data_IF_152430949380
#
_entry.id   IF_152430949380
#
_cell.length_a   1.000
_cell.length_b   1.000
_cell.length_c   1.000
_cell.angle_alpha   90.00
_cell.angle_beta   90.00
_cell.angle_gamma   90.00
#
_symmetry.space_group_name_H-M   'P 1'
#
loop_
_entity.id
_entity.type
_entity.pdbx_description
1 polymer ?
#
# COMPACT_ATOMS: atom_id res chain seq x y z
N UNK A 1 8.09 -10.12 5.16
CA UNK A 1 6.92 -9.51 4.48
C UNK A 1 7.38 -9.03 3.07
N UNK A 2 6.39 -9.61 2.71
CA UNK A 2 6.08 -9.12 0.98
C UNK A 2 5.22 -8.02 1.00
N UNK A 3 5.31 -7.01 0.15
CA UNK A 3 4.22 -5.76 0.31
C UNK A 3 3.96 -5.62 -1.20
N UNK A 4 2.90 -5.31 -2.11
CA UNK A 4 2.46 -5.09 -2.88
C UNK A 4 2.51 -3.25 -3.20
N UNK A 5 3.44 -2.53 -3.71
CA UNK A 5 3.34 -0.83 -3.91
C UNK A 5 3.09 -1.18 -4.98
N UNK A 6 1.59 -0.14 -5.52
CA UNK A 6 1.30 0.41 -6.60
C UNK A 6 1.53 2.14 -6.67
N UNK A 7 1.96 2.03 -7.15
CA UNK A 7 2.92 3.92 -7.17
C UNK A 7 3.42 4.32 -8.84
N UNK A 8 2.79 5.29 -9.05
CA UNK A 8 3.93 5.86 -10.85
C UNK A 8 5.18 5.81 -10.52
N UNK A 9 5.76 5.54 -11.45
CA UNK A 9 7.30 5.28 -11.86
C UNK A 9 8.04 6.32 -11.19
N UNK A 10 7.70 7.42 -11.39
CA UNK A 10 8.57 9.01 -11.19
C UNK A 10 8.50 8.91 -9.61
N UNK A 11 7.75 8.56 -8.99
CA UNK A 11 7.97 8.11 -7.30
C UNK A 11 8.13 7.52 -6.32
N UNK A 12 8.48 5.96 -7.52
CA UNK A 12 8.41 4.76 -6.52
C UNK A 12 9.55 5.21 -5.83
N UNK A 13 10.74 5.34 -6.07
CA UNK A 13 12.15 5.09 -5.39
C UNK A 13 11.56 5.89 -3.86
N UNK A 14 11.11 6.92 -4.03
CA UNK A 14 10.70 7.75 -2.77
C UNK A 14 9.81 6.75 -1.79
N UNK A 15 8.98 6.17 -2.45
CA UNK A 15 7.85 5.41 -1.38
C UNK A 15 8.93 3.82 -0.90
N UNK A 16 9.60 3.92 -2.24
CA UNK A 16 10.07 2.00 -1.57
C UNK A 16 10.67 2.58 -0.67
N UNK A 17 11.62 3.59 -0.96
CA UNK A 17 13.21 3.33 0.33
C UNK A 17 12.12 4.19 1.95
N UNK A 18 11.13 4.71 1.63
CA UNK A 18 10.39 4.87 2.93
C UNK A 18 9.93 3.91 3.94
N UNK A 19 9.49 2.92 2.95
CA UNK A 19 8.68 1.51 3.38
C UNK A 19 9.89 0.86 3.84
N UNK A 20 10.87 0.68 2.91
CA UNK A 20 12.61 -0.06 3.53
C UNK A 20 12.62 0.43 4.69
N UNK A 21 12.85 1.58 4.78
CA UNK A 21 13.71 2.16 6.20
C UNK A 21 12.78 1.95 6.94
N UNK A 22 11.68 2.00 7.24
CA UNK A 22 10.35 1.72 8.34
C UNK A 22 10.51 0.10 8.88
N UNK A 23 10.61 -0.94 7.56
CA UNK A 23 10.42 -2.31 8.22
C UNK A 23 12.14 -2.45 7.61
N UNK A 24 13.49 -2.35 8.62
CA UNK A 24 14.66 -2.18 8.46
C UNK A 24 14.96 -3.69 9.06
N UNK A 25 14.05 -3.63 10.31
CA UNK A 25 14.23 -4.63 10.89
C UNK A 25 13.89 -6.16 9.99
N UNK A 26 12.91 -6.14 8.88
CA UNK A 26 12.37 -7.41 8.78
C UNK A 26 13.38 -7.86 7.35
N UNK A 27 14.54 -8.67 7.32
CA UNK A 27 15.42 -9.16 6.97
C UNK A 27 14.91 -10.19 5.56
N UNK A 28 13.32 -10.44 5.65
CA UNK A 28 13.03 -11.15 4.11
C UNK A 28 12.04 -9.94 3.41
N UNK A 29 12.43 -8.51 3.83
CA UNK A 29 11.17 -7.59 3.22
C UNK A 29 11.45 -8.16 1.84
N UNK A 30 10.39 -8.08 1.35
CA UNK A 30 9.90 -7.95 -0.09
C UNK A 30 8.91 -7.16 -0.76
N UNK A 31 9.52 -6.12 -1.89
CA UNK A 31 8.86 -4.94 -2.10
C UNK A 31 8.48 -4.72 -3.68
N UNK A 32 7.58 -5.14 -4.47
CA UNK A 32 6.98 -5.29 -6.04
C UNK A 32 6.35 -3.82 -6.17
N UNK A 33 7.09 -3.43 -6.78
CA UNK A 33 6.66 -1.96 -7.32
C UNK A 33 5.46 -2.63 -8.78
N UNK A 34 4.87 -2.07 -8.25
CA UNK A 34 3.64 -1.74 -9.71
C UNK A 34 2.83 -0.14 -10.32
N UNK A 35 3.51 -0.10 -11.65
CA UNK A 35 3.03 1.07 -11.93
C UNK A 35 2.10 1.35 -12.79
N UNK A 36 0.65 0.35 -12.94
CA UNK A 36 -0.09 0.52 -13.46
C UNK A 36 -1.28 -0.21 -13.01
N UNK A 37 -1.97 -0.36 -13.43
CA UNK A 37 -3.48 -1.47 -12.94
C UNK A 37 -3.12 -2.73 -14.03
N UNK A 38 -2.31 -2.77 -14.61
CA UNK A 38 -2.28 -4.32 -15.33
C UNK A 38 -1.38 -4.93 -14.49
N UNK A 39 -0.15 -4.85 -14.06
CA UNK A 39 0.81 -4.82 -13.16
C UNK A 39 0.25 -5.09 -11.78
N UNK A 40 -0.78 -4.61 -11.39
CA UNK A 40 -1.18 -4.70 -10.12
C UNK A 40 -2.01 -5.88 -10.13
N UNK A 41 -3.08 -5.91 -11.09
CA UNK A 41 -3.77 -7.12 -11.58
C UNK A 41 -2.93 -8.19 -11.74
N UNK A 42 -1.64 -8.39 -12.27
CA UNK A 42 -1.27 -9.38 -12.77
C UNK A 42 -0.83 -10.29 -11.18
N UNK A 43 -0.12 -9.08 -10.71
CA UNK A 43 0.75 -9.58 -9.57
C UNK A 43 -0.23 -10.21 -8.47
N UNK A 44 -1.72 -9.48 -8.28
CA UNK A 44 -2.25 -9.82 -7.05
C UNK A 44 -3.33 -11.46 -7.65
N UNK A 45 -2.80 -11.59 -9.21
CA UNK A 45 -3.41 -12.84 -9.10
C UNK A 45 -2.60 -13.92 -9.21
N UNK A 46 -0.87 -13.57 -8.98
CA UNK A 46 -0.25 -14.61 -9.43
C UNK A 46 0.44 -15.10 -7.91
N UNK A 47 0.29 -13.82 -6.80
CA UNK A 47 1.30 -13.33 -5.57
C UNK A 47 0.08 -13.53 -4.34
N UNK A 48 0.11 -13.94 -2.97
CA UNK A 48 0.18 -13.56 -2.20
C UNK A 48 1.13 -12.33 -1.81
N UNK A 49 0.45 -10.81 -0.85
CA UNK A 49 1.01 -9.63 0.06
C UNK A 49 0.79 -9.93 0.92
N UNK A 50 1.42 -9.77 1.91
CA UNK A 50 0.80 -9.25 3.04
C UNK A 50 0.27 -7.75 3.70
N UNK A 51 0.13 -6.88 2.36
CA UNK A 51 -0.12 -5.89 2.43
C UNK A 51 -0.54 -5.48 0.96
N UNK A 52 -0.58 -4.32 0.70
CA UNK A 52 -1.09 -3.75 -0.75
C UNK A 52 -1.00 -2.58 -0.58
N UNK A 53 0.29 -1.51 -0.88
CA UNK A 53 0.48 -0.07 -0.87
C UNK A 53 -0.33 1.01 -1.54
N UNK A 54 -1.17 1.39 -2.14
CA UNK A 54 -1.28 2.49 -3.21
C UNK A 54 -1.13 3.82 -2.80
N UNK A 55 -0.33 4.05 -4.09
CA UNK A 55 0.38 5.66 -3.46
C UNK A 55 0.46 6.17 -5.17
N UNK A 56 -0.94 6.54 -5.48
CA UNK A 56 -1.20 6.82 -6.53
C UNK A 56 -1.83 7.90 -6.66
N UNK A 57 -1.92 9.20 -7.31
CA UNK A 57 -2.68 10.37 -6.87
C UNK A 57 -4.10 10.52 -7.89
N UNK A 58 -4.49 11.32 -7.35
CA UNK A 58 -6.05 11.45 -8.22
C UNK A 58 -7.17 10.00 -8.30
N UNK A 59 -7.56 10.04 -9.71
CA UNK A 59 -8.13 8.81 -9.87
C UNK A 59 -7.92 7.98 -10.18
N UNK A 60 -6.40 7.77 -10.70
CA UNK A 60 -5.66 6.59 -11.23
C UNK A 60 -5.48 6.16 -9.18
N UNK A 61 -5.18 6.76 -8.43
CA UNK A 61 -5.24 6.11 -6.67
C UNK A 61 -6.58 5.30 -6.73
N UNK A 62 -7.79 6.04 -6.60
CA UNK A 62 -8.66 5.40 -6.54
C UNK A 62 -9.17 3.91 -7.38
N UNK A 63 -9.07 3.93 -8.78
CA UNK A 63 -8.90 3.36 -9.33
C UNK A 63 -8.17 1.85 -9.23
N UNK A 64 -7.21 2.23 -8.76
CA UNK A 64 -6.05 1.00 -8.39
C UNK A 64 -6.66 0.50 -7.32
N UNK A 65 -6.93 1.39 -6.16
CA UNK A 65 -7.97 0.66 -4.76
C UNK A 65 -9.08 -0.02 -4.88
N UNK A 66 -9.91 0.37 -5.94
CA UNK A 66 -11.15 -0.06 -6.23
C UNK A 66 -10.46 -1.76 -7.10
N UNK A 67 -9.72 -1.72 -7.68
CA UNK A 67 -9.45 -3.07 -8.58
C UNK A 67 -8.88 -3.80 -7.54
N UNK A 68 -7.68 -3.40 -6.35
CA UNK A 68 -6.89 -4.32 -5.22
C UNK A 68 -8.35 -5.03 -4.51
N UNK A 69 -9.33 -4.22 -4.28
CA UNK A 69 -9.96 -4.61 -3.04
C UNK A 69 -11.22 -6.13 -3.66
N UNK A 70 -10.68 -5.64 -5.30
CA UNK A 70 -11.89 -6.41 -6.01
C UNK A 70 -11.26 -7.81 -5.52
N UNK A 71 -9.58 -7.74 -6.07
CA UNK A 71 -8.97 -9.19 -6.80
C UNK A 71 -8.61 -9.54 -5.56
N UNK A 72 -7.87 -9.22 -4.70
CA UNK A 72 -8.19 -9.57 -3.23
C UNK A 72 -7.95 -8.70 -2.10
N UNK A 73 -9.47 -9.23 -1.73
CA UNK A 73 -10.40 -8.32 -0.75
C UNK A 73 -9.58 -8.96 0.60
N UNK A 74 -8.98 -10.01 0.62
CA UNK A 74 -8.76 -10.82 2.13
C UNK A 74 -6.78 -9.90 2.11
N UNK A 75 -6.92 -9.52 1.41
CA UNK A 75 -5.12 -8.35 1.78
C UNK A 75 -5.36 -7.23 2.24
N UNK A 76 -5.06 -7.11 3.25
CA UNK A 76 -4.76 -5.70 3.90
C UNK A 76 -4.47 -4.48 3.20
N UNK A 77 -5.05 -3.51 2.90
CA UNK A 77 -4.72 -2.27 1.82
C UNK A 77 -4.36 -1.13 2.66
N UNK A 78 -3.45 -0.30 1.99
CA UNK A 78 -2.95 0.50 2.22
C UNK A 78 -3.12 1.95 1.21
N UNK A 79 -4.01 2.43 1.48
CA UNK A 79 -4.33 3.64 0.47
C UNK A 79 -3.54 5.08 1.02
N UNK A 80 -2.59 5.26 0.01
CA UNK A 80 -1.69 6.74 0.33
C UNK A 80 -1.92 7.72 -0.38
N UNK A 81 -3.33 8.89 0.09
CA UNK A 81 -3.39 9.52 -0.93
C UNK A 81 -3.05 11.06 -1.09
N UNK A 82 -2.99 11.51 -2.16
CA UNK A 82 -3.10 13.56 -2.06
C UNK A 82 -4.66 13.93 -1.66
N UNK A 83 -5.61 13.30 -2.00
CA UNK A 83 -6.86 13.55 -1.51
C UNK A 83 -7.56 13.11 -0.67
N UNK A 84 -7.64 14.33 0.18
CA UNK A 84 -8.78 13.43 1.37
C UNK A 84 -10.08 13.51 1.57
N UNK A 85 -10.53 13.72 0.41
CA UNK A 85 -11.67 13.66 -0.27
C UNK A 85 -12.20 12.46 -0.34
N UNK A 86 -11.06 11.19 -0.79
CA UNK A 86 -11.48 10.31 -0.71
C UNK A 86 -11.58 9.07 0.47
N UNK A 87 -10.88 9.85 1.67
CA UNK A 87 -11.75 9.29 2.55
C UNK A 87 -12.99 8.58 2.42
N UNK A 88 -14.39 9.15 2.65
CA UNK A 88 -15.52 8.20 2.92
C UNK A 88 -15.45 6.94 1.75
N UNK A 89 -15.01 7.21 0.59
CA UNK A 89 -14.79 6.15 -0.40
C UNK A 89 -14.25 5.20 0.59
N UNK A 90 -13.02 5.20 0.96
CA UNK A 90 -12.12 4.60 1.54
C UNK A 90 -12.67 3.56 2.84
N UNK A 91 -13.90 4.61 3.36
CA UNK A 91 -14.51 3.85 4.41
C UNK A 91 -15.35 2.41 4.05
N UNK A 92 -15.91 3.19 2.85
CA UNK A 92 -16.88 2.26 2.13
C UNK A 92 -16.44 1.34 1.64
N UNK A 93 -15.39 1.49 1.04
CA UNK A 93 -14.23 0.07 0.60
C UNK A 93 -14.06 -0.55 1.93
N UNK A 94 -14.25 -0.40 3.06
CA UNK A 94 -13.48 -1.13 3.97
C UNK A 94 -11.82 -1.31 4.14
N UNK A 95 -11.73 0.01 3.49
CA UNK A 95 -9.94 0.22 3.25
C UNK A 95 -9.32 0.42 4.96
N UNK A 96 -8.43 -0.42 5.54
CA UNK A 96 -8.09 -0.12 7.05
C UNK A 96 -7.31 0.96 7.37
N UNK A 97 -6.72 1.59 6.09
CA UNK A 97 -5.93 2.37 6.25
C UNK A 97 -5.29 2.96 5.18
N UNK A 98 -6.30 4.74 5.82
CA UNK A 98 -6.17 6.02 4.23
C UNK A 98 -5.49 6.68 4.99
N UNK A 99 -4.09 6.93 4.09
CA UNK A 99 -3.38 7.75 4.97
C UNK A 99 -3.31 8.95 4.11
N UNK A 100 -2.63 10.60 4.19
CA UNK A 100 -2.06 11.76 3.37
C UNK A 100 -0.57 11.21 2.78
N UNK A 101 -0.71 11.79 1.54
CA UNK A 101 0.77 11.70 1.00
C UNK A 101 1.78 11.98 2.19
N UNK A 102 1.38 13.09 2.99
CA UNK A 102 2.24 14.01 3.64
C UNK A 102 2.38 13.38 5.35
N UNK A 103 1.80 12.04 5.81
CA UNK A 103 1.51 11.70 6.65
C UNK A 103 3.12 11.08 7.35
N UNK A 104 3.42 11.63 8.59
CA UNK A 104 4.61 11.42 9.31
C UNK A 104 5.18 9.20 9.28
N UNK A 105 6.52 9.33 8.91
CA UNK A 105 6.91 8.29 8.96
C UNK A 105 6.44 7.42 10.27
N UNK A 106 5.84 7.81 11.21
CA UNK A 106 5.20 7.05 12.79
C UNK A 106 3.80 6.75 12.40
N UNK A 107 3.11 7.55 11.76
CA UNK A 107 1.94 7.21 11.46
C UNK A 107 1.54 5.97 10.39
N UNK A 108 2.56 6.10 9.06
CA UNK A 108 2.58 5.44 8.06
C UNK A 108 3.21 3.87 8.52
N UNK A 109 4.43 3.93 9.79
CA UNK A 109 4.37 2.54 10.47
C UNK A 109 3.47 1.66 11.29
N UNK A 110 2.86 2.67 11.99
CA UNK A 110 1.60 2.42 13.21
C UNK A 110 0.76 1.81 12.03
N UNK A 111 -0.15 2.18 10.91
CA UNK A 111 -0.70 1.96 10.00
C UNK A 111 -0.78 0.34 9.38
N UNK A 112 0.28 0.21 9.05
CA UNK A 112 1.10 -1.18 8.04
C UNK A 112 1.14 -2.21 9.33
N UNK A 113 1.88 -2.22 10.40
CA UNK A 113 2.16 -2.71 11.46
C UNK A 113 0.42 -3.42 12.16
N UNK A 114 -0.10 -2.48 12.20
CA UNK A 114 -1.50 -2.96 12.95
C UNK A 114 -2.10 -3.46 11.47
N UNK A 115 -2.52 -3.01 10.10
CA UNK A 115 -2.65 -4.14 9.11
C UNK A 115 -2.29 -5.68 8.81
N UNK A 116 -0.78 -5.33 9.07
CA UNK A 116 -0.14 -6.70 8.87
C UNK A 116 0.08 -7.59 10.00
N UNK A 117 -0.02 -7.24 10.71
CA UNK A 117 0.28 -7.97 12.39
C UNK A 117 1.76 -8.19 12.19
N UNK A 118 2.77 -7.36 11.71
CA UNK A 118 3.73 -7.56 11.88
C UNK A 118 4.77 -7.25 12.99
N UNK A 119 5.34 -8.17 13.46
CA UNK A 119 5.96 -7.94 14.50
C UNK A 119 7.06 -8.09 14.26
N UNK A 120 8.38 -6.94 14.87
CA UNK A 120 9.53 -7.30 15.08
C UNK A 120 10.13 -8.18 15.51
N UNK A 121 11.04 -9.63 15.18
CA UNK A 121 11.60 -10.32 15.44
C UNK A 121 12.55 -9.91 16.89
N UNK A 122 12.60 -10.42 17.63
CA UNK A 122 13.32 -10.02 19.01
C UNK A 122 14.75 -11.08 18.91
#
# INVERSE_FOLDING_TARGET
MKIALCTELRNAEWFESRLRSLFAGDGQLVIDELWNEKQLSQALRRSRYHAVVIAMTGAKGLEAAIQAKRLAPEVPLVWWSDDENFALIAYHLRIPAFLPIDCSDQELYEAIKSITKWRRCV
#
